data_IF_842349959638
#
_entry.id   IF_842349959638
#
_cell.length_a   1.000
_cell.length_b   1.000
_cell.length_c   1.000
_cell.angle_alpha   90.00
_cell.angle_beta   90.00
_cell.angle_gamma   90.00
#
_symmetry.space_group_name_H-M   'P 1'
#
loop_
_entity.id
_entity.type
_entity.pdbx_description
1 polymer ?
2 non-polymer ?
3 water ?
#
# COMPACT_ATOMS: atom_id res chain seq x y z
N UNK A 6 -11.89 -13.67 -18.81
CA UNK A 6 -10.82 -14.47 -19.33
C UNK A 6 -10.43 -15.37 -18.16
N UNK A 7 -9.32 -16.01 -18.26
CA UNK A 7 -8.83 -16.95 -17.25
C UNK A 7 -7.45 -16.54 -16.78
N UNK A 8 -7.46 -15.38 -16.23
CA UNK A 8 -6.33 -14.65 -15.76
C UNK A 8 -5.70 -15.29 -14.57
N UNK A 9 -6.49 -15.56 -13.52
CA UNK A 9 -5.85 -16.27 -12.41
C UNK A 9 -5.09 -17.49 -12.89
N UNK A 10 -5.81 -18.39 -13.55
CA UNK A 10 -5.24 -19.62 -14.08
C UNK A 10 -4.00 -19.39 -14.94
N UNK A 11 -4.09 -18.43 -15.85
CA UNK A 11 -3.01 -18.20 -16.81
C UNK A 11 -1.80 -17.53 -16.18
N UNK A 12 -2.05 -16.51 -15.37
CA UNK A 12 -0.99 -15.59 -14.95
C UNK A 12 -0.54 -15.71 -13.50
N UNK A 13 -1.30 -16.42 -12.67
CA UNK A 13 -0.88 -16.68 -11.28
C UNK A 13 0.48 -17.41 -11.19
N UNK A 14 0.70 -18.46 -12.02
CA UNK A 14 1.99 -19.15 -11.96
C UNK A 14 3.21 -18.26 -12.25
N UNK A 15 3.04 -17.21 -13.05
CA UNK A 15 4.16 -16.29 -13.32
C UNK A 15 4.33 -15.17 -12.28
N UNK A 16 3.23 -14.50 -11.93
CA UNK A 16 3.30 -13.29 -11.10
C UNK A 16 2.82 -13.46 -9.66
N UNK A 17 2.12 -14.56 -9.39
CA UNK A 17 1.60 -14.84 -8.06
C UNK A 17 2.68 -15.35 -7.13
N UNK A 18 2.53 -15.02 -5.85
CA UNK A 18 3.46 -15.47 -4.81
C UNK A 18 2.65 -16.18 -3.73
N UNK A 19 2.98 -17.45 -3.48
CA UNK A 19 2.28 -18.25 -2.49
C UNK A 19 2.69 -17.85 -1.06
N UNK A 20 1.76 -17.94 -0.13
CA UNK A 20 2.06 -17.70 1.29
C UNK A 20 3.00 -18.78 1.83
N UNK A 21 3.90 -18.35 2.71
CA UNK A 21 4.96 -19.21 3.21
C UNK A 21 5.32 -18.81 4.62
N UNK A 22 5.75 -19.80 5.41
CA UNK A 22 6.32 -19.58 6.74
C UNK A 22 7.69 -18.89 6.70
N UNK A 23 8.20 -18.61 5.50
CA UNK A 23 9.57 -18.16 5.29
C UNK A 23 9.63 -16.75 4.72
N UNK A 24 10.68 -16.02 5.07
CA UNK A 24 10.90 -14.67 4.55
C UNK A 24 11.19 -14.69 3.06
N UNK A 25 10.62 -13.72 2.33
CA UNK A 25 10.95 -13.54 0.92
C UNK A 25 12.37 -13.00 0.76
N UNK A 26 13.00 -13.41 -0.34
CA UNK A 26 14.31 -12.95 -0.75
C UNK A 26 14.03 -12.12 -2.01
N UNK A 27 13.99 -10.80 -1.88
CA UNK A 27 13.61 -9.92 -2.99
C UNK A 27 14.53 -10.04 -4.22
N UNK A 28 15.88 -10.05 -4.04
CA UNK A 28 16.75 -10.37 -5.18
C UNK A 28 16.39 -11.66 -5.93
N UNK A 29 16.12 -12.75 -5.22
CA UNK A 29 15.71 -13.99 -5.87
C UNK A 29 14.34 -13.83 -6.54
N UNK A 30 13.41 -13.17 -5.86
CA UNK A 30 12.06 -13.00 -6.38
C UNK A 30 12.04 -12.16 -7.66
N UNK A 31 12.69 -11.01 -7.62
CA UNK A 31 12.63 -10.02 -8.69
C UNK A 31 13.81 -10.09 -9.68
N UNK A 32 14.79 -10.96 -9.41
CA UNK A 32 15.93 -11.16 -10.32
C UNK A 32 16.96 -10.05 -10.34
N UNK A 33 16.87 -9.14 -9.38
CA UNK A 33 17.75 -7.97 -9.30
C UNK A 33 17.71 -7.36 -7.90
N UNK A 34 18.57 -6.36 -7.68
CA UNK A 34 18.54 -5.54 -6.48
C UNK A 34 17.98 -4.18 -6.89
N UNK A 35 16.76 -3.88 -6.43
CA UNK A 35 16.07 -2.64 -6.77
C UNK A 35 15.11 -2.26 -5.63
N UNK A 36 14.73 -0.96 -5.52
CA UNK A 36 13.77 -0.59 -4.46
C UNK A 36 12.45 -1.33 -4.60
N UNK A 37 11.83 -1.68 -3.46
CA UNK A 37 10.58 -2.45 -3.44
C UNK A 37 9.43 -1.67 -2.78
N UNK A 38 8.31 -1.59 -3.49
CA UNK A 38 7.12 -0.92 -2.96
C UNK A 38 6.01 -1.95 -2.76
N UNK A 39 5.38 -1.94 -1.58
CA UNK A 39 4.23 -2.80 -1.30
C UNK A 39 2.92 -2.01 -1.31
N UNK A 40 1.95 -2.47 -2.10
CA UNK A 40 0.58 -1.97 -1.96
C UNK A 40 -0.30 -2.98 -1.25
N UNK A 41 -0.86 -2.56 -0.11
CA UNK A 41 -1.77 -3.41 0.65
C UNK A 41 -3.21 -3.13 0.24
N UNK A 42 -3.93 -4.19 -0.16
CA UNK A 42 -5.33 -4.07 -0.58
C UNK A 42 -5.48 -3.33 -1.90
N UNK A 43 -4.84 -3.84 -2.95
CA UNK A 43 -4.77 -3.14 -4.24
C UNK A 43 -6.06 -3.13 -5.10
N UNK A 44 -7.10 -3.84 -4.67
CA UNK A 44 -8.37 -3.88 -5.40
C UNK A 44 -8.21 -4.59 -6.72
N UNK A 45 -8.52 -3.89 -7.81
CA UNK A 45 -8.36 -4.42 -9.17
C UNK A 45 -6.95 -4.16 -9.70
N UNK A 46 -6.13 -3.48 -8.89
CA UNK A 46 -4.72 -3.23 -9.22
C UNK A 46 -4.45 -2.11 -10.22
N UNK A 47 -5.42 -1.25 -10.45
CA UNK A 47 -5.26 -0.17 -11.44
C UNK A 47 -4.11 0.78 -11.08
N UNK A 48 -4.05 1.17 -9.81
CA UNK A 48 -2.98 2.04 -9.31
C UNK A 48 -1.62 1.35 -9.37
N UNK A 49 -1.60 0.09 -8.95
CA UNK A 49 -0.37 -0.71 -8.90
C UNK A 49 0.24 -0.95 -10.30
N UNK A 50 -0.61 -1.29 -11.26
CA UNK A 50 -0.15 -1.47 -12.64
C UNK A 50 0.38 -0.15 -13.21
N UNK A 51 -0.36 0.95 -13.03
CA UNK A 51 0.09 2.27 -13.52
C UNK A 51 1.43 2.65 -12.92
N UNK A 52 1.58 2.34 -11.63
CA UNK A 52 2.81 2.60 -10.89
C UNK A 52 3.99 1.81 -11.42
N UNK A 53 3.81 0.49 -11.55
CA UNK A 53 4.84 -0.41 -12.05
C UNK A 53 5.24 -0.07 -13.50
N UNK A 54 4.25 0.31 -14.31
CA UNK A 54 4.47 0.68 -15.71
C UNK A 54 5.38 1.91 -15.81
N UNK A 55 5.17 2.88 -14.92
CA UNK A 55 5.93 4.14 -14.94
C UNK A 55 7.32 4.00 -14.34
N UNK A 56 7.52 2.95 -13.53
CA UNK A 56 8.79 2.74 -12.83
C UNK A 56 9.38 1.35 -13.10
N UNK A 57 9.83 1.10 -14.35
CA UNK A 57 10.43 -0.20 -14.69
C UNK A 57 11.73 -0.48 -13.92
N UNK A 58 12.37 0.56 -13.38
CA UNK A 58 13.60 0.43 -12.60
C UNK A 58 13.36 0.01 -11.14
N UNK A 59 12.09 -0.03 -10.74
CA UNK A 59 11.70 -0.43 -9.40
C UNK A 59 10.81 -1.68 -9.41
N UNK A 60 10.72 -2.34 -8.27
CA UNK A 60 9.90 -3.55 -8.11
C UNK A 60 8.69 -3.34 -7.20
N UNK A 61 7.66 -4.14 -7.44
CA UNK A 61 6.36 -3.91 -6.81
C UNK A 61 5.75 -5.23 -6.35
N UNK A 62 5.31 -5.23 -5.09
CA UNK A 62 4.52 -6.34 -4.54
C UNK A 62 3.13 -5.83 -4.14
N UNK A 63 2.12 -6.60 -4.48
CA UNK A 63 0.76 -6.24 -4.12
C UNK A 63 0.13 -7.34 -3.29
N UNK A 64 -0.70 -6.95 -2.34
CA UNK A 64 -1.50 -7.93 -1.61
C UNK A 64 -2.97 -7.57 -1.77
N UNK A 65 -3.80 -8.57 -2.06
CA UNK A 65 -5.25 -8.38 -2.15
C UNK A 65 -5.98 -9.71 -1.91
N UNK A 66 -6.81 -9.75 -0.88
CA UNK A 66 -7.55 -10.98 -0.53
C UNK A 66 -8.76 -11.25 -1.44
N UNK A 67 -9.26 -10.22 -2.12
CA UNK A 67 -10.40 -10.35 -3.01
C UNK A 67 -9.86 -10.90 -4.32
N UNK A 68 -10.02 -12.21 -4.52
CA UNK A 68 -9.39 -12.90 -5.65
C UNK A 68 -9.79 -12.43 -7.07
N UNK A 69 -11.05 -11.96 -7.28
CA UNK A 69 -11.34 -11.35 -8.58
C UNK A 69 -10.53 -10.08 -8.85
N UNK A 70 -10.24 -9.33 -7.80
CA UNK A 70 -9.32 -8.18 -7.89
C UNK A 70 -7.92 -8.63 -8.29
N UNK A 71 -7.44 -9.71 -7.68
CA UNK A 71 -6.14 -10.31 -8.04
C UNK A 71 -6.10 -10.68 -9.53
N UNK A 72 -7.15 -11.35 -10.01
CA UNK A 72 -7.28 -11.70 -11.43
C UNK A 72 -7.25 -10.51 -12.37
N UNK A 73 -8.03 -9.47 -12.03
CA UNK A 73 -8.06 -8.21 -12.80
C UNK A 73 -6.69 -7.56 -12.90
N UNK A 74 -5.95 -7.59 -11.79
CA UNK A 74 -4.61 -7.01 -11.72
C UNK A 74 -3.60 -7.77 -12.60
N UNK A 75 -3.65 -9.10 -12.52
CA UNK A 75 -2.83 -9.97 -13.37
C UNK A 75 -3.09 -9.76 -14.86
N UNK A 76 -4.37 -9.73 -15.25
CA UNK A 76 -4.74 -9.51 -16.64
C UNK A 76 -4.18 -8.19 -17.15
N UNK A 77 -4.32 -7.13 -16.35
CA UNK A 77 -3.80 -5.81 -16.70
C UNK A 77 -2.27 -5.77 -16.74
N UNK A 78 -1.63 -6.37 -15.74
CA UNK A 78 -0.16 -6.43 -15.70
C UNK A 78 0.39 -7.17 -16.91
N UNK A 79 -0.24 -8.29 -17.28
CA UNK A 79 0.16 -9.06 -18.47
C UNK A 79 0.02 -8.22 -19.74
N UNK A 80 -1.15 -7.58 -19.90
CA UNK A 80 -1.41 -6.70 -21.04
C UNK A 80 -0.39 -5.56 -21.17
N UNK A 81 0.11 -5.07 -20.04
CA UNK A 81 1.09 -3.98 -20.04
C UNK A 81 2.52 -4.52 -20.09
N UNK A 82 2.65 -5.85 -20.14
CA UNK A 82 3.96 -6.50 -20.26
C UNK A 82 4.90 -6.23 -19.10
N UNK A 83 4.35 -6.14 -17.89
CA UNK A 83 5.17 -5.87 -16.72
C UNK A 83 5.96 -7.09 -16.30
N UNK A 84 7.23 -6.87 -15.99
CA UNK A 84 8.08 -7.91 -15.42
C UNK A 84 8.43 -7.62 -13.95
N UNK A 85 8.07 -6.43 -13.48
CA UNK A 85 8.46 -5.94 -12.13
C UNK A 85 7.33 -5.96 -11.09
N UNK A 86 6.33 -6.81 -11.31
CA UNK A 86 5.21 -6.90 -10.40
C UNK A 86 4.93 -8.35 -9.96
N UNK A 87 4.77 -8.52 -8.65
CA UNK A 87 4.33 -9.79 -8.08
C UNK A 87 3.14 -9.51 -7.18
N UNK A 88 2.23 -10.48 -7.07
CA UNK A 88 1.02 -10.30 -6.25
C UNK A 88 0.76 -11.47 -5.32
N UNK A 89 0.14 -11.16 -4.18
CA UNK A 89 -0.27 -12.16 -3.23
C UNK A 89 -1.76 -12.09 -2.93
N UNK A 90 -2.33 -13.23 -2.56
CA UNK A 90 -3.73 -13.32 -2.16
C UNK A 90 -3.77 -14.00 -0.80
N UNK A 91 -3.42 -13.22 0.23
CA UNK A 91 -3.36 -13.71 1.60
C UNK A 91 -3.51 -12.51 2.53
N UNK A 92 -3.99 -12.76 3.74
CA UNK A 92 -4.11 -11.73 4.75
C UNK A 92 -2.80 -10.94 4.85
N UNK A 93 -2.90 -9.61 4.68
CA UNK A 93 -1.73 -8.74 4.61
C UNK A 93 -0.87 -8.75 5.88
N UNK A 94 -1.52 -8.76 7.04
CA UNK A 94 -0.82 -8.78 8.32
C UNK A 94 0.04 -10.03 8.49
N UNK A 95 -0.51 -11.21 8.18
CA UNK A 95 0.25 -12.45 8.16
C UNK A 95 1.44 -12.40 7.20
N UNK A 96 1.23 -11.82 6.00
CA UNK A 96 2.33 -11.65 5.03
C UNK A 96 3.41 -10.72 5.61
N UNK A 97 2.99 -9.62 6.26
CA UNK A 97 3.94 -8.70 6.88
C UNK A 97 4.76 -9.41 7.96
N UNK A 98 4.08 -10.17 8.83
CA UNK A 98 4.76 -10.88 9.92
C UNK A 98 5.70 -11.97 9.42
N UNK A 99 5.22 -12.78 8.47
CA UNK A 99 5.92 -13.99 8.06
C UNK A 99 6.87 -13.82 6.87
N UNK A 100 6.57 -12.91 5.94
CA UNK A 100 7.24 -12.93 4.64
C UNK A 100 8.01 -11.68 4.21
N UNK A 101 7.74 -10.54 4.85
CA UNK A 101 8.41 -9.29 4.51
C UNK A 101 9.53 -9.04 5.52
N UNK A 102 10.79 -8.97 5.04
CA UNK A 102 11.91 -8.73 5.96
C UNK A 102 11.87 -7.31 6.53
N UNK A 103 12.33 -7.15 7.78
CA UNK A 103 12.46 -5.82 8.39
C UNK A 103 13.32 -4.92 7.50
N UNK A 104 13.04 -3.62 7.53
CA UNK A 104 13.87 -2.58 6.86
C UNK A 104 14.01 -2.74 5.35
N UNK A 105 13.09 -3.44 4.71
CA UNK A 105 13.28 -3.84 3.32
C UNK A 105 12.56 -2.97 2.28
N UNK A 106 11.54 -2.22 2.70
CA UNK A 106 10.66 -1.54 1.74
C UNK A 106 10.91 -0.05 1.61
N UNK A 107 10.87 0.41 0.37
CA UNK A 107 10.98 1.83 0.04
C UNK A 107 9.66 2.52 0.34
N UNK A 108 8.56 1.84 0.08
CA UNK A 108 7.23 2.44 0.25
C UNK A 108 6.15 1.40 0.52
N UNK A 109 5.17 1.79 1.35
CA UNK A 109 3.98 0.99 1.60
C UNK A 109 2.78 1.89 1.29
N UNK A 110 1.88 1.37 0.46
CA UNK A 110 0.67 2.10 0.06
C UNK A 110 -0.57 1.40 0.64
N UNK A 111 -1.49 2.19 1.16
CA UNK A 111 -2.79 1.68 1.61
C UNK A 111 -3.88 2.63 1.16
N UNK A 112 -4.51 2.33 0.03
CA UNK A 112 -5.46 3.23 -0.61
C UNK A 112 -6.89 2.73 -0.47
N UNK A 113 -7.73 3.58 0.11
CA UNK A 113 -9.14 3.29 0.37
C UNK A 113 -9.39 1.97 1.11
N UNK A 114 -8.69 1.77 2.24
CA UNK A 114 -9.02 0.59 3.04
C UNK A 114 -10.47 0.71 3.53
N UNK A 115 -11.14 -0.43 3.74
CA UNK A 115 -12.53 -0.45 4.21
C UNK A 115 -12.73 0.59 5.32
N UNK A 116 -13.58 1.61 5.06
CA UNK A 116 -13.76 2.72 5.99
C UNK A 116 -14.66 2.40 7.20
N UNK A 117 -15.49 1.36 7.12
CA UNK A 117 -16.24 0.80 8.22
C UNK A 117 -16.96 1.91 8.96
N UNK A 118 -17.78 2.55 8.12
CA UNK A 118 -18.58 3.70 8.55
C UNK A 118 -19.17 3.66 9.97
N UNK A 119 -19.80 2.56 10.32
CA UNK A 119 -20.41 2.38 11.66
C UNK A 119 -19.44 2.38 12.83
N UNK A 120 -19.80 3.13 13.85
CA UNK A 120 -19.02 3.22 15.08
C UNK A 120 -18.79 1.84 15.69
N UNK A 121 -19.80 0.97 15.62
CA UNK A 121 -19.67 -0.39 16.16
C UNK A 121 -18.63 -1.26 15.44
N UNK A 122 -18.22 -0.84 14.23
CA UNK A 122 -17.19 -1.56 13.48
C UNK A 122 -15.82 -0.86 13.46
N UNK A 123 -15.66 0.19 14.28
CA UNK A 123 -14.45 1.03 14.25
C UNK A 123 -13.13 0.26 14.40
N UNK A 124 -13.17 -0.79 15.21
CA UNK A 124 -11.99 -1.62 15.45
C UNK A 124 -11.64 -2.53 14.26
N UNK A 125 -12.56 -2.67 13.31
CA UNK A 125 -12.27 -3.43 12.10
C UNK A 125 -11.36 -2.66 11.16
N UNK A 126 -11.30 -1.34 11.35
CA UNK A 126 -10.46 -0.48 10.54
C UNK A 126 -9.00 -0.90 10.72
N UNK A 127 -8.31 -1.16 9.61
CA UNK A 127 -6.95 -1.74 9.64
C UNK A 127 -5.89 -0.79 10.21
N UNK A 128 -6.04 0.51 10.00
CA UNK A 128 -5.08 1.48 10.55
C UNK A 128 -5.30 1.65 12.05
N UNK A 129 -4.41 1.05 12.83
CA UNK A 129 -4.41 1.14 14.27
C UNK A 129 -2.92 1.13 14.63
N UNK A 130 -2.59 1.45 15.87
CA UNK A 130 -1.18 1.57 16.27
C UNK A 130 -0.36 0.30 15.99
N UNK A 131 -0.82 -0.89 16.45
CA UNK A 131 0.00 -2.07 16.18
C UNK A 131 0.26 -2.33 14.68
N UNK A 132 -0.75 -2.13 13.83
CA UNK A 132 -0.57 -2.27 12.37
C UNK A 132 0.42 -1.27 11.80
N UNK A 133 0.29 -0.01 12.19
CA UNK A 133 1.18 1.04 11.69
C UNK A 133 2.63 0.85 12.16
N UNK A 134 2.79 0.37 13.40
CA UNK A 134 4.10 -0.01 13.92
C UNK A 134 4.72 -1.13 13.09
N UNK A 135 3.92 -2.15 12.78
CA UNK A 135 4.38 -3.29 11.98
C UNK A 135 4.85 -2.84 10.61
N UNK A 136 4.06 -1.99 9.96
CA UNK A 136 4.44 -1.39 8.67
C UNK A 136 5.76 -0.62 8.77
N UNK A 137 5.92 0.16 9.84
CA UNK A 137 7.14 0.95 10.03
C UNK A 137 8.37 0.06 10.12
N UNK A 138 8.25 -1.09 10.80
CA UNK A 138 9.38 -2.03 10.95
C UNK A 138 9.84 -2.61 9.61
N UNK A 139 8.97 -2.55 8.60
CA UNK A 139 9.26 -3.11 7.26
C UNK A 139 9.81 -2.06 6.30
N UNK A 140 9.66 -0.80 6.67
CA UNK A 140 10.24 0.29 5.89
C UNK A 140 11.71 0.44 6.21
N UNK A 141 12.51 0.70 5.18
CA UNK A 141 13.87 1.21 5.39
C UNK A 141 13.73 2.62 5.95
N UNK A 142 14.76 3.10 6.66
CA UNK A 142 14.78 4.50 7.09
C UNK A 142 14.67 5.38 5.86
N UNK A 143 13.84 6.42 5.95
CA UNK A 143 13.60 7.29 4.79
C UNK A 143 12.45 6.80 3.92
N UNK A 144 12.01 5.56 4.15
CA UNK A 144 10.83 5.01 3.47
C UNK A 144 9.54 5.67 3.93
N UNK A 145 8.47 5.52 3.15
CA UNK A 145 7.21 6.23 3.40
C UNK A 145 6.01 5.28 3.49
N UNK A 146 5.15 5.49 4.49
CA UNK A 146 3.82 4.87 4.56
C UNK A 146 2.81 5.90 4.05
N UNK A 147 2.20 5.58 2.91
CA UNK A 147 1.20 6.43 2.25
C UNK A 147 -0.16 5.72 2.27
N UNK A 148 -1.11 6.35 2.96
CA UNK A 148 -2.50 5.88 2.99
C UNK A 148 -3.44 6.95 2.43
N UNK A 149 -4.58 6.53 1.91
CA UNK A 149 -5.57 7.46 1.38
C UNK A 149 -6.98 7.01 1.75
N UNK A 150 -7.86 7.97 2.01
CA UNK A 150 -9.27 7.63 2.27
C UNK A 150 -10.20 8.73 1.77
N UNK A 151 -11.39 8.34 1.36
CA UNK A 151 -12.43 9.31 1.01
C UNK A 151 -13.45 9.54 2.14
N UNK A 152 -13.14 9.02 3.33
CA UNK A 152 -14.02 9.12 4.49
C UNK A 152 -13.33 9.91 5.61
N UNK A 153 -13.77 11.16 5.82
CA UNK A 153 -13.07 12.08 6.75
C UNK A 153 -12.88 11.55 8.18
N UNK A 154 -13.91 10.91 8.78
CA UNK A 154 -13.67 10.32 10.11
C UNK A 154 -12.51 9.31 10.13
N UNK A 155 -12.38 8.50 9.06
CA UNK A 155 -11.26 7.58 8.96
C UNK A 155 -9.93 8.35 8.82
N UNK A 156 -9.94 9.40 8.01
CA UNK A 156 -8.77 10.24 7.78
C UNK A 156 -8.25 10.82 9.11
N UNK A 157 -9.18 11.30 9.93
CA UNK A 157 -8.87 11.86 11.24
C UNK A 157 -8.36 10.79 12.19
N UNK A 158 -8.96 9.61 12.14
CA UNK A 158 -8.47 8.47 12.91
C UNK A 158 -7.04 8.08 12.46
N UNK A 159 -6.83 7.96 11.14
CA UNK A 159 -5.50 7.68 10.60
C UNK A 159 -4.44 8.68 11.12
N UNK A 160 -4.78 9.97 11.08
CA UNK A 160 -3.87 11.01 11.54
C UNK A 160 -3.58 10.87 13.04
N UNK A 161 -4.60 10.55 13.82
CA UNK A 161 -4.39 10.36 15.25
C UNK A 161 -3.43 9.21 15.54
N UNK A 162 -3.66 8.07 14.87
CA UNK A 162 -2.80 6.89 15.04
C UNK A 162 -1.36 7.23 14.67
N UNK A 163 -1.18 7.82 13.48
CA UNK A 163 0.16 8.04 12.92
C UNK A 163 0.96 9.05 13.73
N UNK A 164 0.30 10.11 14.17
CA UNK A 164 0.91 11.18 14.98
C UNK A 164 1.39 10.69 16.34
N UNK A 165 0.83 9.58 16.82
CA UNK A 165 1.15 9.05 18.14
C UNK A 165 2.39 8.14 18.17
N UNK A 166 2.93 7.81 17.00
CA UNK A 166 3.99 6.81 16.89
C UNK A 166 5.35 7.45 16.65
N UNK A 167 6.24 7.32 17.64
CA UNK A 167 7.64 7.74 17.52
C UNK A 167 8.30 7.00 16.34
N UNK A 168 9.00 7.73 15.48
CA UNK A 168 9.64 7.11 14.33
C UNK A 168 8.90 7.36 13.03
N UNK A 169 7.71 7.93 13.13
CA UNK A 169 7.00 8.41 11.95
C UNK A 169 7.03 9.94 11.92
N UNK A 170 7.49 10.49 10.81
CA UNK A 170 7.50 11.93 10.62
C UNK A 170 6.51 12.32 9.52
N UNK A 171 5.55 13.16 9.88
CA UNK A 171 4.54 13.65 8.96
C UNK A 171 5.17 14.52 7.87
N UNK A 172 4.94 14.14 6.61
CA UNK A 172 5.44 14.91 5.48
C UNK A 172 4.50 16.06 5.11
N UNK A 173 3.33 16.12 5.76
CA UNK A 173 2.43 17.26 5.60
C UNK A 173 3.05 18.51 6.19
N UNK A 174 3.07 19.57 5.39
CA UNK A 174 3.59 20.85 5.87
C UNK A 174 2.62 21.55 6.84
N UNK A 175 1.35 21.12 6.82
CA UNK A 175 0.34 21.61 7.78
C UNK A 175 0.07 20.62 8.92
N UNK A 176 0.99 19.67 9.12
CA UNK A 176 0.89 18.68 10.19
C UNK A 176 -0.38 17.82 10.13
N UNK A 177 -0.95 17.67 8.87
CA UNK A 177 -2.11 16.77 8.77
C UNK A 177 -2.11 15.92 7.48
N UNK A 178 -2.45 16.55 6.37
CA UNK A 178 -2.60 15.86 5.10
C UNK A 178 -1.65 16.42 4.05
N UNK A 179 -1.34 15.57 3.08
CA UNK A 179 -0.43 15.93 2.02
C UNK A 179 -1.13 16.07 0.66
N UNK A 180 -0.57 16.88 -0.25
CA UNK A 180 -1.05 16.83 -1.63
C UNK A 180 -0.91 15.41 -2.21
N UNK A 181 -1.91 15.00 -3.01
CA UNK A 181 -1.87 13.73 -3.74
C UNK A 181 -0.56 13.65 -4.53
N UNK A 182 0.26 12.61 -4.29
CA UNK A 182 1.48 12.49 -5.09
C UNK A 182 1.22 11.79 -6.43
N UNK A 183 2.22 11.83 -7.32
CA UNK A 183 2.14 11.16 -8.62
C UNK A 183 1.97 9.65 -8.43
N UNK A 184 2.46 9.15 -7.29
CA UNK A 184 2.37 7.74 -6.94
C UNK A 184 0.95 7.20 -6.62
N UNK A 185 -0.04 8.08 -6.62
CA UNK A 185 -1.46 7.67 -6.55
C UNK A 185 -2.32 8.43 -7.59
N UNK A 186 -3.08 7.69 -8.42
CA UNK A 186 -3.91 8.40 -9.39
C UNK A 186 -5.24 8.97 -8.84
N UNK A 187 -5.76 9.99 -9.51
CA UNK A 187 -7.09 10.56 -9.21
C UNK A 187 -8.18 9.49 -9.38
N UNK A 188 -9.17 9.48 -8.48
CA UNK A 188 -10.27 8.50 -8.52
C UNK A 188 -11.64 9.16 -8.79
N UNK A 189 -12.67 8.33 -8.94
CA UNK A 189 -14.05 8.80 -9.14
C UNK A 189 -14.69 9.43 -7.88
N UNK A 190 -14.09 9.17 -6.73
CA UNK A 190 -14.55 9.73 -5.44
C UNK A 190 -14.06 11.17 -5.29
N UNK A 191 -13.30 11.62 -6.29
CA UNK A 191 -12.45 12.78 -6.17
C UNK A 191 -12.88 13.94 -7.07
N UNK A 192 -12.99 15.12 -6.47
CA UNK A 192 -13.22 16.35 -7.23
C UNK A 192 -12.04 17.29 -6.99
N UNK A 193 -10.96 17.11 -7.77
CA UNK A 193 -9.73 17.87 -7.57
C UNK A 193 -9.97 19.39 -7.65
N UNK A 194 -9.54 20.11 -6.62
CA UNK A 194 -9.70 21.56 -6.53
C UNK A 194 -11.08 22.05 -6.12
N UNK A 195 -11.96 21.13 -5.71
CA UNK A 195 -13.33 21.48 -5.25
C UNK A 195 -13.26 22.42 -4.05
N UNK A 196 -14.21 23.36 -3.98
CA UNK A 196 -14.22 24.40 -2.93
C UNK A 196 -14.42 23.86 -1.51
N UNK A 197 -14.99 22.67 -1.39
CA UNK A 197 -15.16 21.99 -0.10
C UNK A 197 -14.06 20.95 0.17
N UNK A 198 -13.01 20.98 -0.65
CA UNK A 198 -11.91 20.00 -0.57
C UNK A 198 -12.02 18.94 -1.65
N UNK A 199 -10.92 18.23 -1.92
CA UNK A 199 -10.87 17.23 -2.99
C UNK A 199 -11.84 16.04 -2.78
N UNK A 200 -12.21 15.78 -1.53
CA UNK A 200 -13.01 14.59 -1.19
C UNK A 200 -12.18 13.34 -0.90
N UNK A 201 -10.86 13.45 -1.07
CA UNK A 201 -9.93 12.38 -0.71
C UNK A 201 -8.81 12.96 0.13
N UNK A 202 -8.47 12.24 1.20
CA UNK A 202 -7.41 12.63 2.13
C UNK A 202 -6.20 11.70 1.93
N UNK A 203 -5.04 12.28 1.62
CA UNK A 203 -3.76 11.55 1.59
C UNK A 203 -2.93 11.85 2.83
N UNK A 204 -2.33 10.80 3.38
CA UNK A 204 -1.42 10.94 4.50
C UNK A 204 -0.15 10.20 4.13
N UNK A 205 0.98 10.87 4.37
CA UNK A 205 2.29 10.31 4.11
C UNK A 205 3.22 10.59 5.27
N UNK A 206 3.78 9.53 5.84
CA UNK A 206 4.70 9.65 6.94
C UNK A 206 5.98 8.91 6.58
N UNK A 207 7.11 9.56 6.83
CA UNK A 207 8.44 9.00 6.62
C UNK A 207 8.93 8.29 7.88
N UNK A 208 9.60 7.14 7.70
CA UNK A 208 10.26 6.49 8.82
C UNK A 208 11.53 7.25 9.18
N UNK A 209 11.60 7.72 10.42
CA UNK A 209 12.80 8.38 10.94
C UNK A 209 13.32 7.63 12.18
N UNK A 210 14.54 7.94 12.62
CA UNK A 210 15.07 7.31 13.82
C UNK A 210 14.23 7.70 15.03
N UNK A 211 14.06 6.75 15.95
CA UNK A 211 13.32 7.01 17.17
C UNK A 211 13.96 8.17 17.92
N UNK A 212 13.12 9.01 18.51
CA UNK A 212 13.59 10.09 19.34
C UNK A 212 13.68 9.61 20.77
N UNK A 213 12.57 9.13 21.28
CA UNK A 213 12.55 8.71 22.65
C UNK A 213 12.80 7.25 22.93
#
# INVERSE_FOLDING_TARGET
MGSGQEHALENYWPVMGVEFSEDMLDFPALFGREAPVTLEIGFGMGASLVAMAKDRPEQDFLGIEVHSPGVGACLASAHEEGLSNLRVMCHDAVEVLHKMIPDNSLRMVQLFFPDPWHKARHNKRRIVQVPFAELVKSKLQLGGVFHMATDWEPYAEHMLEVMSSIDGYKNLSESNDYVPRPASRPVTKFEQRGHRLGHGVWDLMFERVKLEHHHHHH
#
